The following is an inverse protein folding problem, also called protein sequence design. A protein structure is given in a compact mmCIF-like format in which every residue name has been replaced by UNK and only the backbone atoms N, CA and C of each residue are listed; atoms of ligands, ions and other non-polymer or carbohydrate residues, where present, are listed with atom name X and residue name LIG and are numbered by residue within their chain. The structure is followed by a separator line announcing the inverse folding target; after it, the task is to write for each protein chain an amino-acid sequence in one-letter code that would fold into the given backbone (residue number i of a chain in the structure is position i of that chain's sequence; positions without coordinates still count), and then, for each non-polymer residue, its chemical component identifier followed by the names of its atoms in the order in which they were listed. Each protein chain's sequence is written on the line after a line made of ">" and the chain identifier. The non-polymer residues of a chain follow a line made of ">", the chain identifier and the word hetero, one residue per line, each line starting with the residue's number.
data_IF_845045666484
#
_entry.id   IF_845045666484
#
_cell.length_a   1.000
_cell.length_b   1.000
_cell.length_c   1.000
_cell.angle_alpha   90.00
_cell.angle_beta   90.00
_cell.angle_gamma   90.00
#
_symmetry.space_group_name_H-M   'P 1'
#
loop_
_entity.id
_entity.type
_entity.pdbx_description
1 polymer ?
#
# COMPACT_ATOMS: atom_id res chain seq x y z
N UNK A 1 -10.14 -0.99 4.26
CA UNK A 1 -9.26 -0.56 2.70
C UNK A 1 -9.87 1.15 2.47
N UNK A 2 -9.01 1.10 1.90
CA UNK A 2 -9.43 3.04 1.62
C UNK A 2 -8.65 3.60 0.55
N UNK A 3 -8.84 4.28 -0.12
CA UNK A 3 -8.41 5.80 -1.05
C UNK A 3 -8.12 6.35 -0.60
N UNK A 4 -6.77 6.95 -0.54
CA UNK A 4 -6.30 8.48 -0.28
C UNK A 4 -5.94 9.19 -1.77
N UNK A 5 -7.15 10.45 -2.29
CA UNK A 5 -7.52 10.63 -3.34
C UNK A 5 -6.41 12.25 -3.05
N UNK A 6 -5.12 12.44 -3.74
CA UNK A 6 -4.47 13.99 -3.69
C UNK A 6 -5.23 15.09 -4.67
N UNK A 7 -6.09 15.95 -4.76
CA UNK A 7 -6.96 16.67 -5.97
C UNK A 7 -6.90 17.95 -4.94
N UNK A 8 -7.87 18.92 -5.61
CA UNK A 8 -8.35 20.22 -5.49
C UNK A 8 -9.60 20.57 -4.43
N UNK A 9 -9.67 20.78 -3.51
CA UNK A 9 -11.04 21.39 -2.94
C UNK A 9 -10.90 22.53 -2.74
N UNK A 10 -11.72 23.89 -3.23
CA UNK A 10 -12.26 24.95 -2.81
C UNK A 10 -10.82 25.54 -3.52
N UNK A 11 -10.42 25.57 -4.39
CA UNK A 11 -9.03 26.02 -5.21
C UNK A 11 -7.83 25.24 -4.16
N UNK A 12 -7.47 24.51 -3.36
CA UNK A 12 -6.63 24.46 -2.48
C UNK A 12 -6.22 23.21 -2.58
N UNK A 13 -5.19 22.99 -2.51
CA UNK A 13 -4.75 20.95 -2.58
C UNK A 13 -5.36 20.73 -1.37
N UNK A 14 -5.66 19.36 -1.75
CA UNK A 14 -6.44 18.59 -0.78
C UNK A 14 -6.29 17.22 -1.06
N UNK A 15 -5.81 16.79 0.58
CA UNK A 15 -6.08 14.85 0.51
C UNK A 15 -7.46 14.98 0.96
N UNK A 16 -8.02 13.46 0.80
CA UNK A 16 -9.50 13.11 0.56
C UNK A 16 -9.14 11.42 0.60
N UNK A 17 -9.54 11.28 1.86
CA UNK A 17 -9.62 9.68 2.23
C UNK A 17 -10.88 9.20 2.53
N UNK A 18 -10.66 8.11 1.11
CA UNK A 18 -12.27 7.61 1.05
C UNK A 18 -11.95 5.95 1.51
N UNK A 19 -13.44 5.92 3.05
CA UNK A 19 -13.22 4.53 3.13
C UNK A 19 -14.14 3.86 2.44
N UNK A 20 -14.19 2.70 2.42
CA UNK A 20 -14.75 1.13 1.69
C UNK A 20 -15.47 0.07 2.49
N UNK A 21 -16.55 0.35 2.37
CA UNK A 21 -17.31 -0.81 2.94
C UNK A 21 -17.05 -2.33 2.82
N UNK A 22 -17.82 -3.08 3.39
CA UNK A 22 -18.24 -4.39 2.93
C UNK A 22 -18.18 -4.85 1.69
N UNK A 23 -19.56 -4.22 0.80
CA UNK A 23 -19.82 -4.21 -0.10
C UNK A 23 -18.93 -3.72 -1.49
N UNK A 24 -17.44 -2.74 -1.08
CA UNK A 24 -16.78 -1.92 -1.89
C UNK A 24 -17.39 -0.70 -2.34
N UNK A 25 -18.38 -0.58 -1.69
CA UNK A 25 -18.76 0.84 -1.78
C UNK A 25 -18.16 2.18 -0.73
N UNK A 26 -18.13 3.17 -0.99
CA UNK A 26 -17.32 4.22 -0.37
C UNK A 26 -18.66 4.59 0.82
N UNK A 27 -18.14 4.38 1.92
CA UNK A 27 -18.68 4.27 3.17
C UNK A 27 -18.65 5.36 3.69
N UNK A 28 -17.31 6.34 3.84
CA UNK A 28 -17.01 7.71 4.19
C UNK A 28 -16.38 8.42 4.04
N UNK A 29 -16.20 9.75 3.42
CA UNK A 29 -15.42 10.83 3.02
C UNK A 29 -15.00 11.86 3.90
N UNK A 30 -13.64 11.89 4.23
CA UNK A 30 -12.68 12.49 5.36
C UNK A 30 -12.21 13.17 4.26
N UNK A 31 -11.80 14.85 4.48
CA UNK A 31 -11.02 15.89 4.16
C UNK A 31 -9.58 15.42 5.03
N UNK A 32 -8.45 15.42 5.37
CA UNK A 32 -7.20 15.49 5.62
C UNK A 32 -6.85 16.67 6.06
N UNK A 33 -6.81 17.39 6.99
CA UNK A 33 -6.96 18.81 7.18
C UNK A 33 -5.44 18.91 7.83
N UNK A 34 -4.25 19.69 7.17
CA UNK A 34 -3.12 20.32 7.49
C UNK A 34 -2.28 19.14 6.93
N UNK A 35 -2.83 18.63 6.28
CA UNK A 35 -1.72 17.74 4.88
C UNK A 35 -1.26 18.58 4.09
N UNK A 36 0.29 18.75 4.32
CA UNK A 36 1.51 19.57 3.53
C UNK A 36 1.66 18.57 2.10
N UNK A 37 0.32 18.99 1.08
CA UNK A 37 0.17 18.40 0.04
C UNK A 37 1.21 18.90 -0.97
N UNK A 38 2.44 18.04 -1.63
CA UNK A 38 2.68 18.22 -2.59
C UNK A 38 1.51 19.19 -3.60
N UNK A 39 2.01 20.42 -4.12
CA UNK A 39 1.28 20.33 -5.78
C UNK A 39 0.91 19.80 -6.84
N UNK A 40 2.15 18.65 -6.98
CA UNK A 40 2.17 17.78 -7.84
C UNK A 40 1.46 16.65 -7.80
N UNK A 41 1.01 16.25 -6.51
CA UNK A 41 0.21 15.48 -6.65
C UNK A 41 -1.11 15.67 -6.43
N UNK A 42 -1.77 16.99 -6.30
CA UNK A 42 -2.60 17.58 -6.26
C UNK A 42 -3.39 17.74 -7.60
N UNK A 43 -2.47 17.01 -8.60
CA UNK A 43 -3.14 17.00 -9.98
C UNK A 43 -3.88 15.75 -10.78
N UNK A 44 -4.32 14.76 -9.64
CA UNK A 44 -4.72 13.45 -9.43
C UNK A 44 -3.87 12.40 -8.95
N UNK A 45 -3.25 12.70 -8.07
CA UNK A 45 -2.97 11.26 -7.27
C UNK A 45 -3.99 10.56 -6.44
N UNK A 46 -3.69 8.77 -6.87
CA UNK A 46 -4.65 7.86 -6.19
C UNK A 46 -3.96 7.10 -5.24
N UNK A 47 -3.86 6.96 -4.76
CA UNK A 47 -3.76 5.54 -3.93
C UNK A 47 -4.37 4.68 -3.32
N UNK A 48 -4.20 3.49 -3.46
CA UNK A 48 -5.06 2.49 -2.75
C UNK A 48 -4.41 1.84 -1.83
N UNK A 49 -5.21 1.70 -0.23
CA UNK A 49 -4.65 0.95 0.51
C UNK A 49 -5.20 0.78 2.14
N UNK A 50 -4.34 0.49 3.08
CA UNK A 50 -5.24 0.07 4.05
C UNK A 50 -4.63 1.28 5.50
N UNK A 51 -5.99 1.67 5.93
CA UNK A 51 -5.44 2.16 7.37
C UNK A 51 -5.25 1.16 8.84
N UNK A 52 -3.87 1.37 8.63
CA UNK A 52 -4.09 0.28 9.86
C UNK A 52 -3.59 0.76 11.46
N UNK A 53 -4.59 0.06 12.03
CA UNK A 53 -4.17 0.91 13.48
C UNK A 53 -2.76 0.07 14.20
N UNK A 54 -2.20 0.64 15.48
CA UNK A 54 -1.25 0.55 15.98
C UNK A 54 -1.72 0.42 17.52
N UNK A 55 -1.28 0.08 18.17
CA UNK A 55 -1.83 0.32 19.27
C UNK A 55 -0.88 0.91 20.33
N UNK A 56 -1.65 2.22 20.81
CA UNK A 56 -1.13 3.07 21.58
C UNK A 56 -0.59 4.23 20.79
N UNK A 57 -0.11 3.97 19.41
CA UNK A 57 0.21 5.45 18.69
C UNK A 57 -1.07 5.53 17.92
N UNK A 58 -0.79 6.68 16.42
CA UNK A 58 -1.79 6.79 15.52
C UNK A 58 -1.60 5.76 14.39
N UNK A 59 -2.86 5.65 13.65
CA UNK A 59 -3.19 4.64 13.02
C UNK A 59 -1.87 5.30 11.52
N UNK A 60 -1.36 4.16 10.62
CA UNK A 60 -0.94 3.95 9.43
C UNK A 60 -1.32 3.62 8.20
N UNK A 61 -1.69 4.63 7.36
CA UNK A 61 -1.91 4.33 5.69
C UNK A 61 -0.82 3.83 5.05
N UNK A 62 -0.84 2.10 4.91
CA UNK A 62 0.23 1.51 3.89
C UNK A 62 -0.81 1.22 2.43
N UNK A 63 0.38 1.74 1.45
CA UNK A 63 -0.17 1.96 0.25
C UNK A 63 0.07 0.55 -0.25
N UNK A 64 -0.84 -0.16 -1.07
CA UNK A 64 -1.19 -1.36 -1.51
C UNK A 64 -1.11 -1.05 -2.82
N UNK A 65 -1.42 -0.09 -3.78
CA UNK A 65 -1.78 0.06 -5.29
C UNK A 65 -1.59 1.51 -5.52
N UNK A 66 -1.09 1.72 -6.55
CA UNK A 66 -1.17 3.16 -7.09
C UNK A 66 -2.01 3.41 -8.43
N UNK A 67 -3.33 3.95 -8.32
CA UNK A 67 -3.86 4.07 -9.69
C UNK A 67 -4.13 5.17 -10.77
N UNK A 68 -3.77 6.18 -10.08
CA UNK A 68 -3.42 7.24 -10.44
C UNK A 68 -2.16 8.43 -9.88
N UNK A 69 -1.10 8.66 -10.52
CA UNK A 69 -0.16 9.48 -10.33
C UNK A 69 0.18 10.79 -11.33
N UNK A 70 -0.36 11.79 -10.67
CA UNK A 70 -0.18 13.29 -11.06
C UNK A 70 -1.24 13.17 -12.35
N UNK A 71 -2.21 12.73 -11.83
CA UNK A 71 -3.44 12.64 -13.08
C UNK A 71 -3.01 11.61 -14.40
N UNK A 72 -1.76 10.59 -14.21
CA UNK A 72 -1.68 9.75 -15.23
C UNK A 72 -2.48 8.28 -14.18
N UNK A 73 -3.16 7.91 -15.38
CA UNK A 73 -3.53 6.10 -15.08
C UNK A 73 -2.74 5.30 -15.16
N UNK A 74 -2.34 4.67 -13.70
CA UNK A 74 -1.27 3.65 -13.74
C UNK A 74 -1.76 2.14 -13.10
N UNK A 75 -3.58 2.23 -13.40
CA UNK A 75 -4.37 0.94 -13.14
C UNK A 75 -4.11 -0.05 -14.28
N UNK A 76 -3.92 0.02 -15.31
CA UNK A 76 -2.88 -0.55 -16.31
C UNK A 76 -1.29 -0.82 -16.53
N UNK A 77 -0.90 -0.79 -15.57
CA UNK A 77 0.63 -0.48 -15.62
C UNK A 77 1.08 -1.69 -14.84
N UNK A 78 2.15 -2.80 -15.15
CA UNK A 78 2.30 -3.81 -15.27
C UNK A 78 3.15 -3.44 -13.20
N UNK A 79 3.39 -4.26 -12.34
CA UNK A 79 3.65 -3.78 -11.16
C UNK A 79 5.16 -3.52 -10.60
N UNK A 80 6.07 -3.60 -11.89
CA UNK A 80 7.31 -2.65 -11.74
C UNK A 80 6.81 -1.08 -12.21
N UNK A 81 6.38 -0.58 -13.32
CA UNK A 81 6.11 0.39 -13.54
C UNK A 81 5.46 1.21 -12.23
N UNK A 82 4.32 0.63 -11.55
CA UNK A 82 3.66 1.50 -10.56
C UNK A 82 4.65 1.34 -9.42
N UNK A 83 5.76 0.45 -9.12
CA UNK A 83 6.82 0.65 -7.82
C UNK A 83 7.68 1.83 -8.23
N UNK A 84 8.08 1.57 -9.41
CA UNK A 84 8.87 2.76 -9.81
C UNK A 84 8.08 4.10 -9.35
N UNK A 85 7.01 4.10 -9.79
CA UNK A 85 6.16 5.64 -9.42
C UNK A 85 5.89 5.69 -8.07
N UNK A 86 5.80 4.66 -7.13
CA UNK A 86 5.54 4.61 -5.84
C UNK A 86 7.44 4.82 -4.95
N UNK A 87 7.71 4.10 -5.36
CA UNK A 87 9.42 5.13 -5.28
C UNK A 87 9.91 6.09 -5.44
N UNK A 88 9.36 7.30 -6.68
CA UNK A 88 9.62 8.38 -6.90
C UNK A 88 9.34 9.34 -6.32
N UNK A 89 7.42 8.92 -5.99
CA UNK A 89 6.73 9.70 -5.06
C UNK A 89 6.98 9.52 -3.79
N UNK A 90 7.48 8.76 -2.90
CA UNK A 90 8.01 8.50 -1.23
C UNK A 90 9.80 8.86 -1.35
N UNK A 91 10.51 8.55 -2.48
CA UNK A 91 11.53 9.65 -2.46
C UNK A 91 11.60 10.94 -2.73
N UNK A 92 10.83 11.75 -3.23
CA UNK A 92 10.11 13.09 -3.34
C UNK A 92 9.81 13.95 -2.46
N UNK A 93 8.77 12.83 -1.50
CA UNK A 93 8.07 13.26 -0.68
C UNK A 93 8.32 12.84 0.98
N UNK A 94 9.01 12.10 1.19
CA UNK A 94 8.90 11.38 2.09
C UNK A 94 9.32 12.11 3.63
N UNK A 95 9.18 13.03 3.88
CA UNK A 95 9.42 13.95 5.10
C UNK A 95 7.97 14.53 4.89
N UNK A 96 7.29 14.84 3.76
CA UNK A 96 5.64 15.43 4.14
C UNK A 96 4.95 13.51 4.56
N UNK A 97 5.12 12.90 3.40
CA UNK A 97 4.16 11.74 4.15
C UNK A 97 4.19 11.11 5.04
N UNK A 98 5.37 11.40 5.72
CA UNK A 98 5.61 10.86 7.62
C UNK A 98 4.89 11.73 8.29
N UNK A 99 4.72 13.48 7.86
CA UNK A 99 4.72 14.45 8.87
C UNK A 99 2.75 14.40 8.61
N UNK A 100 2.19 13.87 8.34
CA UNK A 100 0.68 13.80 7.77
C UNK A 100 0.23 14.15 8.91
N UNK A 101 -0.90 14.99 9.28
CA UNK A 101 -1.00 15.17 10.64
C UNK A 101 -1.92 13.97 10.96
N UNK A 102 -2.76 13.32 10.29
CA UNK A 102 -3.85 12.74 10.96
C UNK A 102 -3.03 10.95 11.06
N UNK A 103 -2.40 11.08 10.03
CA UNK A 103 -1.32 9.12 10.10
C UNK A 103 -0.11 9.40 8.81
N UNK A 104 0.93 8.87 9.14
CA UNK A 104 1.96 8.85 8.22
C UNK A 104 1.39 7.78 7.36
N UNK A 105 2.00 8.25 6.07
CA UNK A 105 1.94 6.84 4.66
C UNK A 105 3.32 6.41 4.53
N UNK A 106 2.84 5.15 4.18
CA UNK A 106 4.32 4.48 4.13
C UNK A 106 4.04 3.43 3.09
N UNK A 107 4.96 2.44 2.23
CA UNK A 107 4.71 1.49 1.29
C UNK A 107 5.18 0.26 2.91
N UNK A 108 4.20 -0.86 1.93
CA UNK A 108 4.50 -2.46 2.80
C UNK A 108 5.67 -2.56 2.46
N UNK A 109 6.35 -3.75 2.96
CA UNK A 109 7.63 -4.21 3.22
C UNK A 109 7.57 -4.95 2.04
N UNK A 110 8.63 -5.16 1.02
CA UNK A 110 8.65 -5.75 -0.29
C UNK A 110 10.44 -6.56 -0.44
N UNK A 111 10.31 -7.88 -0.47
CA UNK A 111 11.52 -8.54 -0.84
C UNK A 111 11.21 -9.35 -1.93
N UNK A 112 12.63 -9.72 -2.39
CA UNK A 112 12.45 -10.56 -3.41
C UNK A 112 12.18 -11.77 -3.11
N UNK A 113 11.21 -13.04 -4.12
CA UNK A 113 11.45 -14.44 -3.72
C UNK A 113 12.71 -14.79 -4.09
N UNK A 114 13.53 -15.37 -3.53
CA UNK A 114 14.81 -15.80 -3.77
C UNK A 114 14.54 -17.67 -3.89
N UNK A 115 13.61 -17.84 -2.95
CA UNK A 115 13.56 -19.28 -2.74
C UNK A 115 12.07 -19.92 -2.51
N UNK A 116 11.83 -20.50 -2.51
CA UNK A 116 10.24 -20.70 -2.23
C UNK A 116 9.66 -20.73 -0.62
N UNK A 117 9.92 -19.34 -0.14
CA UNK A 117 10.06 -19.28 1.28
C UNK A 117 8.77 -18.11 1.20
N UNK A 118 7.38 -18.68 1.60
CA UNK A 118 5.84 -18.04 2.20
C UNK A 118 6.38 -17.59 2.94
N UNK A 119 7.69 -16.74 4.24
CA UNK A 119 7.80 -16.61 5.44
C UNK A 119 8.24 -15.07 5.00
N UNK A 120 7.67 -14.57 5.85
CA UNK A 120 8.43 -13.01 6.58
C UNK A 120 9.68 -13.31 6.85
N UNK A 121 10.83 -12.47 6.20
CA UNK A 121 12.10 -12.72 6.45
C UNK A 121 12.33 -12.05 7.84
N UNK A 122 13.50 -12.65 8.55
CA UNK A 122 13.16 -12.43 10.27
C UNK A 122 13.94 -10.66 10.32
N UNK A 123 14.55 -10.23 9.16
CA UNK A 123 15.20 -8.86 9.42
C UNK A 123 13.79 -7.96 9.43
N UNK A 124 12.49 -8.50 9.28
CA UNK A 124 11.34 -7.94 8.91
C UNK A 124 10.23 -8.56 10.20
N UNK A 125 10.59 -8.95 10.98
CA UNK A 125 9.60 -9.32 12.07
C UNK A 125 9.47 -8.23 12.93
N UNK A 126 10.27 -7.54 13.18
CA UNK A 126 10.36 -6.23 14.22
C UNK A 126 10.11 -5.22 14.05
N UNK A 127 10.35 -4.98 12.49
CA UNK A 127 10.11 -3.66 11.88
C UNK A 127 8.73 -3.73 11.47
N UNK A 128 7.87 -4.48 11.39
CA UNK A 128 6.24 -3.72 11.02
C UNK A 128 5.53 -4.02 12.54
N UNK A 129 5.30 -2.38 12.58
CA UNK A 129 4.33 -2.03 13.26
C UNK A 129 2.69 -2.53 13.84
N UNK A 130 1.90 -3.16 12.12
CA UNK A 130 1.00 -3.66 12.77
C UNK A 130 0.89 -5.02 11.86
N UNK A 131 -0.63 -5.46 12.24
CA UNK A 131 -0.80 -6.94 11.90
C UNK A 131 -0.65 -7.05 10.42
N UNK A 132 -0.28 -8.09 10.10
CA UNK A 132 -0.31 -8.50 8.50
C UNK A 132 -1.11 -9.50 8.36
N UNK A 133 -1.93 -9.47 7.62
CA UNK A 133 -3.61 -9.95 7.02
C UNK A 133 -2.76 -11.63 6.16
N UNK A 134 -2.32 -10.90 5.42
CA UNK A 134 -1.98 -11.55 3.96
C UNK A 134 -0.16 -11.37 3.66
N UNK A 135 0.05 -12.14 2.97
CA UNK A 135 1.29 -11.90 1.77
C UNK A 135 1.01 -11.86 0.62
N UNK A 136 1.06 -10.73 -0.69
CA UNK A 136 1.01 -11.00 -1.75
C UNK A 136 2.28 -11.02 -2.89
N UNK A 137 1.92 -12.29 -3.17
CA UNK A 137 3.22 -12.58 -4.30
C UNK A 137 2.80 -11.46 -5.68
N UNK A 138 3.32 -10.56 -6.35
CA UNK A 138 3.45 -10.00 -7.35
C UNK A 138 4.54 -10.36 -8.78
N UNK A 139 3.76 -10.44 -9.83
CA UNK A 139 4.81 -10.39 -10.75
C UNK A 139 4.94 -9.39 -11.35
N UNK A 140 6.29 -8.97 -11.38
CA UNK A 140 6.89 -7.41 -12.00
C UNK A 140 6.40 -6.90 -13.22
N UNK A 141 5.82 -8.05 -14.45
CA UNK A 141 5.45 -7.97 -15.56
C UNK A 141 3.98 -7.90 -15.14
N UNK A 142 3.48 -8.55 -14.45
CA UNK A 142 1.94 -8.47 -14.37
C UNK A 142 1.12 -7.09 -13.95
N UNK A 143 -0.15 -7.11 -14.06
CA UNK A 143 -0.88 -5.82 -13.61
C UNK A 143 -1.27 -6.30 -12.44
N UNK A 144 -2.10 -7.79 -12.22
CA UNK A 144 -2.85 -8.24 -10.82
C UNK A 144 -1.67 -8.84 -10.20
N UNK A 145 -2.03 -8.83 -8.61
CA UNK A 145 -0.93 -9.92 -7.94
C UNK A 145 -1.14 -11.54 -8.15
N UNK A 146 -0.24 -12.02 -8.80
CA UNK A 146 -0.28 -13.37 -8.93
C UNK A 146 -1.38 -14.50 -7.68
N UNK A 147 -0.78 -13.87 -6.17
CA UNK A 147 -1.37 -14.85 -5.12
C UNK A 147 -1.51 -13.84 -3.85
N UNK A 148 -2.33 -14.10 -3.50
CA UNK A 148 -2.36 -13.87 -1.75
C UNK A 148 -2.49 -14.88 -1.21
N UNK A 149 -1.54 -15.26 0.06
CA UNK A 149 -1.47 -16.16 0.80
C UNK A 149 -1.94 -15.31 2.22
N UNK A 150 -3.44 -16.02 3.00
CA UNK A 150 -3.21 -15.68 4.35
C UNK A 150 -2.10 -15.88 5.37
N UNK A 151 -2.09 -14.45 6.39
CA UNK A 151 -0.97 -14.53 7.16
C UNK A 151 -1.56 -14.92 8.64
N UNK A 152 -0.90 -16.25 9.05
CA UNK A 152 -1.44 -16.35 10.65
C UNK A 152 -0.39 -17.06 10.93
N UNK A 153 -0.04 -16.19 12.38
CA UNK A 153 1.30 -16.20 13.27
C UNK A 153 1.56 -18.04 13.54
N UNK A 154 -0.18 -19.15 13.73
CA UNK A 154 -0.20 -19.88 14.01
C UNK A 154 0.36 -21.50 12.66
N UNK A 155 0.46 -20.43 11.35
CA UNK A 155 0.75 -21.66 10.43
C UNK A 155 2.03 -21.40 9.88
N UNK A 156 2.94 -22.33 10.86
CA UNK A 156 4.04 -22.82 10.27
C UNK A 156 3.66 -23.88 9.61
N UNK A 157 3.67 -23.83 8.03
CA UNK A 157 3.57 -25.07 7.66
C UNK A 157 4.91 -25.65 7.69
N UNK A 158 4.79 -27.07 8.22
CA UNK A 158 5.86 -27.95 7.91
C UNK A 158 6.02 -28.22 6.68
N UNK A 159 7.19 -27.94 5.45
CA UNK A 159 7.08 -27.97 4.48
C UNK A 159 7.16 -29.59 4.29
N UNK A 160 6.36 -30.35 3.71
CA UNK A 160 5.96 -31.72 3.14
C UNK A 160 6.42 -31.57 1.90
N UNK A 161 7.60 -31.97 1.54
CA UNK A 161 8.07 -31.75 0.45
C UNK A 161 7.41 -32.61 -0.71
N UNK A 162 6.54 -32.20 -1.52
CA UNK A 162 5.84 -32.43 -2.91
C UNK A 162 5.15 -32.24 -3.50
N UNK A 163 6.22 -30.57 -4.27
CA UNK A 163 5.23 -30.36 -5.33
C UNK A 163 6.02 -30.23 -6.23
N UNK A 164 5.19 -31.46 -7.34
CA UNK A 164 5.70 -31.30 -8.71
C UNK A 164 6.41 -30.49 -9.28
N UNK A 165 7.20 -30.24 -10.29
CA UNK A 165 7.89 -29.10 -10.84
C UNK A 165 7.00 -29.63 -12.32
N UNK A 166 6.05 -28.54 -12.85
CA UNK A 166 5.49 -28.65 -13.94
C UNK A 166 6.55 -27.70 -15.55
N UNK A 167 6.51 -28.58 -16.46
CA UNK A 167 7.50 -28.28 -16.98
C UNK A 167 7.18 -26.85 -18.11
#
# INVERSE_FOLDING_TARGET
>A
KCLLWYSFYKNKDACILLEFGKNKKITNTKIISNANIPHNLALGTILYGCLCEIPETRPIFVVEDLFYYQGIPTFKQPFQEKFNFLHELFSQNASLLHKNADFPICMPVFWNIVEEQNMIPDCYKDVIPYSIHHLQHRSNTKIIPYMNFPWSKTLMPSLSKNIPIIP
#
